data_IF_266751662410
#
_entry.id   IF_266751662410
#
_cell.length_a   1.000
_cell.length_b   1.000
_cell.length_c   1.000
_cell.angle_alpha   90.00
_cell.angle_beta   90.00
_cell.angle_gamma   90.00
#
_symmetry.space_group_name_H-M   'P 1'
#
loop_
_entity.id
_entity.type
_entity.pdbx_description
1 polymer ?
#
# COMPACT_ATOMS: atom_id res chain seq x y z
N UNK A 1 16.67 13.21 -68.75
CA UNK A 1 15.63 13.15 -68.57
C UNK A 1 15.13 12.67 -66.36
N UNK A 2 14.51 13.82 -66.68
CA UNK A 2 14.09 14.03 -65.36
C UNK A 2 12.63 13.04 -65.12
N UNK A 3 12.67 12.33 -64.06
CA UNK A 3 11.79 11.53 -63.83
C UNK A 3 10.49 12.71 -62.58
N UNK A 4 9.54 12.24 -63.26
CA UNK A 4 8.31 13.36 -62.86
C UNK A 4 8.12 12.75 -61.05
N UNK A 5 8.20 13.93 -60.31
CA UNK A 5 8.06 13.69 -58.57
C UNK A 5 6.60 13.35 -58.41
N UNK A 6 5.94 12.15 -58.00
CA UNK A 6 4.96 11.52 -57.46
C UNK A 6 4.74 12.63 -56.43
N UNK A 7 3.07 13.20 -56.47
CA UNK A 7 2.49 14.11 -55.57
C UNK A 7 2.21 13.47 -54.48
N UNK A 8 3.16 14.04 -53.17
CA UNK A 8 2.37 14.07 -51.57
C UNK A 8 0.86 13.94 -51.84
N UNK A 9 0.45 12.79 -51.47
CA UNK A 9 -1.22 13.12 -50.94
C UNK A 9 -1.22 13.44 -49.44
N UNK A 10 -1.75 14.80 -49.29
CA UNK A 10 -1.39 15.19 -48.30
C UNK A 10 -2.35 14.55 -47.26
N UNK A 11 -1.94 13.84 -46.02
CA UNK A 11 -3.03 12.78 -45.24
C UNK A 11 -3.11 13.45 -44.20
N UNK A 12 -3.91 14.64 -43.86
CA UNK A 12 -4.32 15.06 -43.05
C UNK A 12 -5.67 15.45 -43.32
N UNK A 13 -6.62 15.02 -43.36
CA UNK A 13 -8.18 15.55 -43.16
C UNK A 13 -8.21 15.68 -42.21
N UNK A 14 -9.21 17.31 -42.03
CA UNK A 14 -10.09 17.23 -40.78
C UNK A 14 -11.23 16.61 -40.68
N UNK A 15 -11.91 16.68 -39.66
CA UNK A 15 -12.62 15.69 -38.82
C UNK A 15 -14.48 16.02 -39.90
N UNK A 16 -14.27 17.19 -40.74
CA UNK A 16 -15.23 17.52 -41.45
C UNK A 16 -15.15 16.55 -42.97
N UNK A 17 -14.38 15.92 -43.21
CA UNK A 17 -14.15 15.16 -44.40
C UNK A 17 -14.58 13.99 -44.51
N UNK A 18 -14.35 13.23 -43.61
CA UNK A 18 -15.70 12.00 -43.23
C UNK A 18 -16.69 11.73 -43.41
N UNK A 19 -17.13 12.09 -44.90
CA UNK A 19 -18.59 11.87 -45.20
C UNK A 19 -19.02 10.53 -45.79
N UNK A 20 -19.95 10.36 -46.34
CA UNK A 20 -20.18 9.10 -46.40
C UNK A 20 -19.73 8.64 -47.95
N UNK A 21 -19.35 9.66 -48.93
CA UNK A 21 -18.52 9.41 -50.03
C UNK A 21 -16.91 9.54 -49.94
N UNK A 22 -16.12 9.39 -49.14
CA UNK A 22 -15.05 9.31 -48.73
C UNK A 22 -14.96 8.25 -48.02
N UNK A 23 -15.65 7.57 -47.62
CA UNK A 23 -15.85 5.89 -46.68
C UNK A 23 -15.93 5.01 -48.16
N UNK A 24 -16.76 5.41 -48.92
CA UNK A 24 -17.27 4.79 -50.16
C UNK A 24 -16.11 4.72 -51.23
N UNK A 25 -15.10 5.88 -51.48
CA UNK A 25 -14.05 5.90 -52.11
C UNK A 25 -12.61 5.13 -51.43
N UNK A 26 -12.91 5.11 -50.26
CA UNK A 26 -11.68 4.39 -49.56
C UNK A 26 -12.13 2.72 -49.63
N UNK A 27 -13.95 2.26 -49.71
CA UNK A 27 -14.16 0.78 -49.76
C UNK A 27 -13.61 0.58 -51.33
N UNK A 28 -14.32 1.49 -52.30
CA UNK A 28 -14.07 1.61 -53.87
C UNK A 28 -12.58 1.13 -54.43
N UNK A 29 -11.26 2.04 -53.83
CA UNK A 29 -9.99 1.51 -54.27
C UNK A 29 -9.27 0.24 -53.60
N UNK A 30 -8.69 -0.28 -54.64
CA UNK A 30 -8.02 -1.96 -54.34
C UNK A 30 -7.21 -1.47 -53.48
N UNK A 31 -6.89 -2.40 -52.46
CA UNK A 31 -5.89 -2.33 -51.62
C UNK A 31 -4.76 -2.50 -52.23
N UNK A 32 -3.78 -1.87 -51.61
CA UNK A 32 -2.77 -1.83 -53.13
C UNK A 32 -1.37 -2.43 -51.83
N UNK A 33 -1.69 -3.63 -50.88
CA UNK A 33 -0.62 -4.35 -49.87
C UNK A 33 -0.21 -2.95 -49.27
N UNK A 34 -0.47 -2.09 -48.78
CA UNK A 34 0.28 -0.75 -48.16
C UNK A 34 -0.24 -0.35 -46.84
N UNK A 35 -1.10 -1.32 -46.26
CA UNK A 35 -1.51 -1.55 -44.76
C UNK A 35 -1.64 -2.86 -44.45
N UNK A 36 -1.80 -2.76 -43.08
CA UNK A 36 -2.11 -3.87 -42.69
C UNK A 36 -3.22 -4.45 -41.75
N UNK A 37 -3.98 -5.52 -41.61
CA UNK A 37 -5.51 -5.70 -40.99
C UNK A 37 -5.08 -5.03 -39.49
N UNK A 38 -5.82 -4.68 -38.51
CA UNK A 38 -6.28 -3.92 -37.29
C UNK A 38 -5.43 -4.95 -36.40
N UNK A 39 -5.19 -6.13 -36.67
CA UNK A 39 -4.59 -6.96 -35.42
C UNK A 39 -3.06 -6.58 -35.60
N UNK A 40 -2.64 -6.74 -36.77
CA UNK A 40 -1.11 -6.07 -37.41
C UNK A 40 -1.13 -4.52 -36.91
N UNK A 41 -2.22 -3.89 -36.53
CA UNK A 41 -1.88 -2.40 -35.75
C UNK A 41 -1.80 -2.19 -34.30
N UNK A 42 -2.47 -3.54 -33.85
CA UNK A 42 -2.12 -3.82 -32.40
C UNK A 42 -0.83 -4.08 -32.15
N UNK A 43 -0.42 -5.24 -33.24
CA UNK A 43 1.17 -5.86 -32.49
C UNK A 43 2.42 -4.54 -32.63
N UNK A 44 1.92 -3.85 -33.59
CA UNK A 44 2.88 -2.97 -34.08
C UNK A 44 2.61 -1.81 -32.65
N UNK A 45 2.01 -1.47 -32.67
CA UNK A 45 1.36 -0.49 -31.08
C UNK A 45 2.33 -1.13 -29.86
N UNK A 46 1.94 -2.66 -29.84
CA UNK A 46 2.34 -3.04 -28.73
C UNK A 46 3.96 -3.23 -28.65
N UNK A 47 4.37 -3.02 -30.05
CA UNK A 47 6.23 -3.23 -30.22
C UNK A 47 6.75 -1.82 -29.53
N UNK A 48 5.65 -0.64 -29.93
CA UNK A 48 6.29 0.77 -30.30
C UNK A 48 6.04 1.09 -28.52
N UNK A 49 4.99 0.84 -27.69
CA UNK A 49 5.00 0.73 -25.93
C UNK A 49 5.98 0.12 -25.55
N UNK A 50 6.48 -0.88 -26.11
CA UNK A 50 8.04 -1.54 -25.34
C UNK A 50 8.93 -0.97 -25.77
N UNK A 51 9.84 -0.64 -26.86
CA UNK A 51 10.61 -0.05 -27.65
C UNK A 51 10.57 1.32 -26.64
N UNK A 52 9.26 1.91 -26.02
CA UNK A 52 9.31 3.33 -25.61
C UNK A 52 9.21 3.17 -24.07
N UNK A 53 9.43 1.53 -23.07
CA UNK A 53 9.47 1.45 -22.34
C UNK A 53 11.21 1.43 -21.97
N UNK A 54 11.68 0.51 -23.04
CA UNK A 54 13.09 0.13 -22.95
C UNK A 54 14.11 1.58 -23.05
N UNK A 55 13.69 2.09 -23.65
CA UNK A 55 14.26 3.80 -24.09
C UNK A 55 14.04 4.37 -22.30
N UNK A 56 12.56 4.67 -21.82
CA UNK A 56 12.92 5.42 -20.23
C UNK A 56 13.79 4.12 -19.66
N UNK A 57 14.06 3.25 -19.39
CA UNK A 57 15.15 2.05 -18.98
C UNK A 57 16.08 2.81 -19.09
N UNK A 58 17.20 3.34 -19.73
CA UNK A 58 18.04 2.77 -20.72
C UNK A 58 18.65 4.68 -20.26
N UNK A 59 17.30 5.79 -20.41
CA UNK A 59 17.58 6.63 -20.28
C UNK A 59 17.60 7.65 -19.45
N UNK A 60 15.91 7.21 -19.17
CA UNK A 60 15.42 7.93 -17.70
C UNK A 60 15.81 7.29 -16.38
N UNK A 61 15.79 5.96 -16.15
CA UNK A 61 15.77 5.30 -14.66
C UNK A 61 17.42 5.61 -14.60
N UNK A 62 18.75 5.59 -15.48
CA UNK A 62 19.77 6.06 -14.48
C UNK A 62 19.81 7.52 -14.01
N UNK A 63 18.85 8.33 -14.35
CA UNK A 63 18.95 9.22 -14.00
C UNK A 63 18.12 9.42 -12.64
N UNK A 64 17.53 8.53 -11.93
CA UNK A 64 16.76 8.02 -10.47
C UNK A 64 18.05 8.30 -9.87
N UNK A 65 18.94 7.87 -10.00
CA UNK A 65 20.15 7.30 -9.13
C UNK A 65 20.45 8.81 -8.19
N UNK A 66 20.60 10.12 -9.14
CA UNK A 66 20.57 11.44 -8.21
C UNK A 66 19.61 11.73 -6.92
N UNK A 67 18.37 10.82 -6.99
CA UNK A 67 17.29 11.24 -6.03
C UNK A 67 17.25 9.71 -5.04
N UNK A 68 18.50 9.10 -5.20
CA UNK A 68 18.69 7.96 -4.35
C UNK A 68 18.94 8.51 -2.69
N UNK A 69 18.59 7.95 -1.68
CA UNK A 69 18.43 8.32 -0.41
C UNK A 69 18.89 6.90 0.24
N UNK A 70 19.89 6.80 0.94
CA UNK A 70 20.24 5.35 1.63
C UNK A 70 19.05 5.35 3.09
N UNK A 71 18.88 3.97 2.92
CA UNK A 71 18.36 3.72 4.42
C UNK A 71 18.87 3.62 5.48
N UNK A 72 18.25 4.20 6.26
CA UNK A 72 19.07 4.84 8.11
C UNK A 72 18.08 3.51 8.48
N UNK A 73 18.22 3.43 9.37
CA UNK A 73 17.16 2.36 10.30
C UNK A 73 16.63 3.00 11.62
N UNK A 74 15.20 2.95 11.71
CA UNK A 74 14.90 3.71 12.94
C UNK A 74 15.33 3.93 14.13
N UNK A 75 15.42 4.84 14.72
CA UNK A 75 15.82 4.44 16.12
C UNK A 75 15.16 3.59 16.98
N UNK A 76 15.59 3.10 18.73
CA UNK A 76 14.87 1.83 19.10
C UNK A 76 13.63 1.90 19.26
N UNK A 77 12.93 3.24 19.23
CA UNK A 77 12.28 3.52 20.53
C UNK A 77 10.55 4.05 19.10
N UNK A 78 10.68 3.12 17.86
CA UNK A 78 9.77 3.97 16.73
C UNK A 78 8.17 3.11 17.01
N UNK A 79 7.26 4.04 17.08
CA UNK A 79 6.30 2.98 16.23
C UNK A 79 5.54 2.93 14.92
N UNK A 80 5.23 1.71 14.49
CA UNK A 80 5.21 1.35 13.31
C UNK A 80 3.89 1.85 13.15
N UNK A 81 4.01 3.10 11.51
CA UNK A 81 2.35 3.36 11.33
C UNK A 81 2.73 2.67 9.74
N UNK A 82 1.40 1.64 9.54
CA UNK A 82 0.55 1.75 8.58
C UNK A 82 -0.44 2.38 7.88
N UNK A 83 -0.50 2.96 6.59
CA UNK A 83 -1.24 3.58 5.69
C UNK A 83 -1.41 2.54 4.75
N UNK A 84 -2.61 2.69 3.53
CA UNK A 84 -3.37 2.31 2.48
C UNK A 84 -3.51 3.07 1.66
N UNK A 85 -2.69 3.09 0.16
CA UNK A 85 -3.41 3.42 -0.86
C UNK A 85 -3.42 3.16 -2.15
N UNK A 86 -3.62 3.34 -2.86
CA UNK A 86 -4.79 2.68 -4.23
C UNK A 86 -4.42 3.23 -5.45
N UNK A 87 -3.29 4.06 -5.52
CA UNK A 87 -2.47 4.40 -6.88
C UNK A 87 -2.95 5.55 -7.39
N UNK A 88 -4.33 6.32 -7.33
CA UNK A 88 -4.60 7.23 -8.10
C UNK A 88 -6.28 6.70 -8.25
N UNK A 89 -6.45 5.68 -7.30
CA UNK A 89 -7.97 5.13 -7.01
C UNK A 89 -8.25 6.48 -5.60
N UNK A 90 -10.13 6.64 -5.97
CA UNK A 90 -10.29 6.85 -4.53
C UNK A 90 -10.97 5.74 -3.92
N UNK A 91 -10.26 5.38 -3.03
CA UNK A 91 -10.86 4.47 -2.18
C UNK A 91 -11.74 4.41 -0.39
N UNK A 92 -12.57 4.72 0.26
CA UNK A 92 -12.72 4.67 1.96
C UNK A 92 -11.45 4.38 2.84
N UNK A 93 -11.19 2.97 2.23
CA UNK A 93 -10.26 2.45 3.12
C UNK A 93 -8.98 3.32 3.09
N UNK A 94 -8.77 4.34 2.12
CA UNK A 94 -7.41 5.16 1.99
C UNK A 94 -7.51 6.33 3.56
N UNK A 95 -8.35 6.48 3.62
CA UNK A 95 -8.64 7.31 5.24
C UNK A 95 -8.11 6.51 6.45
N UNK A 96 -8.17 5.21 6.67
CA UNK A 96 -7.93 3.74 7.79
C UNK A 96 -6.50 4.48 8.19
N UNK A 97 -5.91 4.56 9.31
CA UNK A 97 -4.82 4.45 9.67
C UNK A 97 -4.72 3.68 11.00
N UNK A 98 -2.95 2.97 10.86
CA UNK A 98 -2.78 2.04 12.17
C UNK A 98 -1.48 2.06 12.04
N UNK A 99 -1.55 2.05 13.82
CA UNK A 99 -0.22 2.21 14.43
C UNK A 99 -0.17 0.84 15.29
N UNK A 100 0.71 0.27 15.32
CA UNK A 100 1.40 -0.91 15.94
C UNK A 100 3.14 -0.53 16.47
N UNK A 101 2.89 -1.03 17.97
CA UNK A 101 3.94 -0.95 18.92
C UNK A 101 4.27 -1.82 19.54
N UNK A 102 5.22 -2.37 19.91
CA UNK A 102 5.84 -3.58 20.76
C UNK A 102 6.04 -2.75 22.06
N UNK A 103 5.63 -3.42 23.18
CA UNK A 103 5.39 -3.12 24.37
C UNK A 103 6.72 -2.76 25.04
N UNK A 104 7.67 -3.35 24.70
CA UNK A 104 8.95 -2.89 25.47
C UNK A 104 9.49 -1.75 24.81
N UNK A 105 8.74 -1.17 23.71
CA UNK A 105 9.34 0.08 23.52
C UNK A 105 9.05 1.12 23.85
N UNK A 106 7.40 0.75 24.53
CA UNK A 106 6.83 2.15 25.16
C UNK A 106 7.45 2.52 26.60
N UNK A 107 7.18 3.91 26.54
CA UNK A 107 7.83 4.57 27.95
C UNK A 107 7.31 3.94 29.27
N UNK A 108 7.23 2.70 29.86
CA UNK A 108 6.36 2.12 31.14
C UNK A 108 7.31 2.13 32.32
N UNK A 109 6.91 2.45 33.02
CA UNK A 109 7.63 2.93 34.57
C UNK A 109 8.05 1.68 35.43
N UNK A 110 7.08 0.57 35.58
CA UNK A 110 7.33 -0.67 36.48
C UNK A 110 6.77 -2.06 35.73
N UNK A 111 7.16 -3.07 36.08
CA UNK A 111 6.55 -4.36 35.39
C UNK A 111 4.74 -4.45 35.73
N UNK A 112 4.49 -3.44 36.80
CA UNK A 112 2.76 -3.27 36.88
C UNK A 112 2.40 -2.51 35.88
N UNK A 113 2.98 -1.58 35.25
CA UNK A 113 2.58 -1.43 34.15
C UNK A 113 2.52 -1.92 32.76
N UNK A 114 3.63 -2.52 32.59
CA UNK A 114 3.34 -3.57 31.95
C UNK A 114 2.52 -4.23 31.40
N UNK A 115 1.72 -5.35 33.03
CA UNK A 115 0.82 -5.77 33.10
C UNK A 115 -0.39 -4.89 32.83
N UNK A 116 -0.77 -4.07 33.47
CA UNK A 116 -1.89 -3.19 33.34
C UNK A 116 -2.19 -2.71 32.09
N UNK A 117 -1.25 -2.45 31.15
CA UNK A 117 -1.24 -1.94 29.59
C UNK A 117 -1.78 -3.10 28.99
N UNK A 118 -1.55 -4.64 29.27
CA UNK A 118 -1.90 -5.85 28.47
C UNK A 118 -3.09 -5.66 28.89
N UNK A 119 -3.79 -5.77 29.91
CA UNK A 119 -5.25 -6.01 30.47
C UNK A 119 -6.16 -4.40 29.70
N UNK A 120 -5.78 -3.23 30.14
CA UNK A 120 -6.09 -2.06 29.58
C UNK A 120 -6.21 -1.92 27.68
N UNK A 121 -5.16 -2.54 27.24
CA UNK A 121 -5.45 -3.11 25.63
C UNK A 121 -6.56 -4.16 25.35
N UNK A 122 -6.83 -5.07 26.45
CA UNK A 122 -7.45 -6.01 25.82
C UNK A 122 -7.40 -6.63 24.68
N UNK A 123 -8.72 -6.91 23.62
CA UNK A 123 -8.04 -8.01 22.33
C UNK A 123 -6.95 -7.18 21.68
N UNK A 124 -6.72 -5.84 21.41
CA UNK A 124 -5.58 -5.20 20.69
C UNK A 124 -4.39 -5.70 20.92
N UNK A 125 -4.30 -6.47 22.13
CA UNK A 125 -2.97 -6.46 22.01
C UNK A 125 -2.80 -8.45 21.78
N UNK A 126 -1.67 -8.49 21.48
CA UNK A 126 -1.49 -10.12 21.06
C UNK A 126 0.36 -10.18 21.54
N UNK A 127 0.49 -11.98 21.76
CA UNK A 127 2.05 -11.79 22.29
C UNK A 127 2.51 -11.98 20.74
N UNK A 128 2.45 -12.80 20.06
CA UNK A 128 3.08 -12.79 18.93
C UNK A 128 3.01 -11.31 17.83
N UNK A 129 3.67 -10.68 17.02
CA UNK A 129 3.99 -9.90 16.11
C UNK A 129 2.68 -10.28 15.15
N UNK A 130 1.77 -9.39 15.06
CA UNK A 130 0.71 -9.04 13.92
C UNK A 130 1.63 -9.37 12.61
N UNK A 131 0.71 -10.19 11.96
CA UNK A 131 0.90 -10.74 10.00
C UNK A 131 1.27 -9.09 9.32
N UNK A 132 0.17 -8.30 9.82
CA UNK A 132 0.27 -7.08 8.67
C UNK A 132 0.66 -5.88 9.76
N UNK A 133 1.77 -6.09 11.08
CA UNK A 133 2.34 -4.96 11.38
C UNK A 133 3.55 -4.52 10.55
N UNK A 134 4.08 -5.18 9.23
CA UNK A 134 5.02 -4.54 9.13
C UNK A 134 6.55 -4.98 10.07
N UNK A 135 6.27 -5.33 11.17
CA UNK A 135 6.93 -6.16 12.05
C UNK A 135 7.87 -7.41 11.72
N UNK A 136 9.46 -7.75 11.92
CA UNK A 136 9.79 -9.02 11.17
C UNK A 136 9.84 -9.75 13.03
N UNK A 137 9.83 -10.82 11.87
CA UNK A 137 9.50 -11.97 13.59
C UNK A 137 11.16 -12.38 13.84
N UNK A 138 12.18 -11.37 13.49
CA UNK A 138 13.43 -11.87 13.85
C UNK A 138 13.65 -11.09 15.68
N UNK A 139 13.06 -10.07 15.54
CA UNK A 139 13.49 -9.53 16.57
C UNK A 139 12.23 -9.83 17.79
N UNK A 140 12.92 -10.29 19.23
CA UNK A 140 12.76 -11.25 19.88
C UNK A 140 11.84 -9.89 21.38
N UNK A 141 10.68 -9.35 21.00
CA UNK A 141 9.69 -8.45 21.78
C UNK A 141 9.24 -9.62 22.57
N UNK A 142 9.42 -9.35 23.85
CA UNK A 142 8.95 -10.42 24.98
C UNK A 142 7.76 -10.15 25.61
N UNK A 143 7.16 -8.65 25.49
CA UNK A 143 6.08 -8.31 26.39
C UNK A 143 4.57 -8.30 24.72
N UNK A 144 5.06 -8.81 23.42
CA UNK A 144 4.12 -8.92 22.63
C UNK A 144 3.74 -7.09 22.40
N UNK A 145 2.68 -7.19 21.37
CA UNK A 145 2.48 -5.97 20.68
C UNK A 145 0.59 -5.54 20.80
N UNK A 146 0.92 -4.28 20.76
CA UNK A 146 0.03 -3.76 20.82
C UNK A 146 -0.56 -2.95 19.30
N UNK A 147 -2.13 -3.06 18.68
CA UNK A 147 -2.56 -2.79 17.30
C UNK A 147 -3.30 -1.97 17.72
N UNK A 148 -3.63 -0.65 17.17
CA UNK A 148 -4.84 0.20 16.78
C UNK A 148 -4.71 0.49 15.74
N UNK A 149 -5.72 0.86 15.56
CA UNK A 149 -7.09 1.64 14.04
C UNK A 149 -8.01 1.67 13.93
N UNK A 150 -7.85 3.18 13.38
CA UNK A 150 -9.36 3.98 13.15
C UNK A 150 -9.27 4.89 11.79
N UNK A 151 -10.60 4.79 11.43
CA UNK A 151 -11.10 5.11 9.93
C UNK A 151 -12.02 5.77 10.43
N UNK A 152 -12.51 6.35 11.41
CA UNK A 152 -13.76 7.13 11.52
C UNK A 152 -13.48 8.55 11.03
N UNK A 153 -12.57 8.98 11.02
CA UNK A 153 -12.74 10.41 10.64
C UNK A 153 -12.27 10.20 9.00
N UNK A 154 -12.97 11.50 8.39
CA UNK A 154 -12.61 11.32 6.59
C UNK A 154 -11.62 11.60 6.25
N UNK A 155 -10.28 12.30 6.90
CA UNK A 155 -9.24 12.77 6.59
C UNK A 155 -8.34 11.43 7.52
N UNK A 156 -7.08 11.18 7.09
CA UNK A 156 -6.13 10.20 7.50
C UNK A 156 -5.15 10.72 8.12
N UNK A 157 -4.78 11.92 8.69
CA UNK A 157 -4.18 12.95 9.39
C UNK A 157 -4.78 13.11 10.69
N UNK A 158 -6.15 12.68 10.68
CA UNK A 158 -7.02 12.60 11.95
C UNK A 158 -7.15 11.92 12.50
N UNK A 159 -7.24 10.24 11.34
CA UNK A 159 -7.17 9.01 12.66
C UNK A 159 -5.83 8.92 12.39
N UNK A 160 -4.84 9.11 12.32
CA UNK A 160 -3.52 9.29 12.67
C UNK A 160 -3.55 9.90 14.00
N UNK A 161 -4.32 11.04 14.37
CA UNK A 161 -3.88 11.58 15.37
C UNK A 161 -4.30 11.19 16.30
N UNK A 162 -6.08 10.60 16.30
CA UNK A 162 -6.20 9.70 17.43
C UNK A 162 -5.43 8.22 17.75
N UNK A 163 -5.33 7.81 16.35
CA UNK A 163 -4.90 6.36 17.34
C UNK A 163 -3.62 6.87 17.76
N UNK A 164 -2.57 7.71 17.91
CA UNK A 164 -1.75 8.57 18.99
C UNK A 164 -1.99 9.12 19.47
N UNK A 165 -2.95 9.55 19.76
CA UNK A 165 -3.59 10.50 21.14
C UNK A 165 -4.16 9.09 22.25
N UNK A 166 -4.83 8.21 21.50
CA UNK A 166 -5.36 6.68 22.10
C UNK A 166 -4.01 6.02 22.65
N UNK A 167 -2.95 6.25 21.88
CA UNK A 167 -1.69 5.16 22.52
C UNK A 167 -1.33 6.22 23.53
N UNK A 168 -1.30 7.14 23.70
CA UNK A 168 -0.19 8.37 24.87
C UNK A 168 -1.38 8.39 26.15
N UNK A 169 -2.42 7.92 26.12
CA UNK A 169 -4.00 8.01 26.96
C UNK A 169 -3.35 6.78 27.19
N UNK A 170 -3.63 5.95 26.89
CA UNK A 170 -3.28 4.28 27.29
C UNK A 170 -1.93 4.10 28.06
N UNK A 171 -0.97 4.42 27.80
CA UNK A 171 0.34 4.70 28.42
C UNK A 171 0.48 5.59 29.86
N UNK A 172 -0.59 6.60 29.68
CA UNK A 172 -1.05 7.45 31.19
C UNK A 172 -1.37 6.57 31.89
N UNK A 173 -2.69 5.86 31.52
CA UNK A 173 -3.42 5.10 32.31
C UNK A 173 -2.55 4.22 32.84
N UNK A 174 -1.67 3.34 32.21
CA UNK A 174 -1.03 2.35 32.75
C UNK A 174 0.20 2.85 33.71
N UNK A 175 0.90 3.52 33.71
CA UNK A 175 1.52 4.31 34.41
C UNK A 175 0.97 4.62 35.59
N UNK A 176 0.00 5.21 35.49
CA UNK A 176 -1.39 5.98 37.12
C UNK A 176 -1.34 4.85 38.00
N UNK A 177 -0.64 5.13 39.45
CA UNK A 177 -0.27 4.01 40.35
C UNK A 177 -2.00 3.75 40.87
N UNK A 178 -3.01 5.21 40.54
CA UNK A 178 -3.95 4.51 41.47
C UNK A 178 -5.29 2.99 40.50
N UNK A 179 -5.02 3.02 39.91
CA UNK A 179 -5.29 1.75 38.62
C UNK A 179 -4.81 0.37 39.28
N UNK A 180 -5.13 -0.04 40.26
CA UNK A 180 -4.27 -1.56 40.49
C UNK A 180 -5.08 -3.02 39.81
N UNK A 181 -4.59 -3.23 38.88
CA UNK A 181 -5.12 -4.66 37.89
C UNK A 181 -3.69 -5.55 38.32
N UNK A 182 -3.89 -6.03 39.48
CA UNK A 182 -2.46 -7.03 39.89
C UNK A 182 -3.40 -8.72 39.86
N UNK A 183 -4.26 -8.19 40.48
CA UNK A 183 -5.44 -9.82 40.49
C UNK A 183 -5.98 -10.29 39.62
N UNK A 184 -6.22 -8.93 38.23
CA UNK A 184 -6.66 -9.69 37.30
C UNK A 184 -6.04 -10.16 36.46
N UNK A 185 -6.04 -11.58 36.07
CA UNK A 185 -5.34 -12.01 35.17
C UNK A 185 -5.50 -11.35 33.65
N UNK A 186 -4.58 -12.03 32.60
CA UNK A 186 -4.75 -11.34 31.02
C UNK A 186 -5.86 -12.76 30.53
N UNK A 187 -6.47 -11.63 30.16
CA UNK A 187 -7.29 -12.36 28.98
C UNK A 187 -6.31 -13.17 27.63
N UNK A 188 -7.06 -14.20 27.46
CA UNK A 188 -6.25 -14.82 26.09
C UNK A 188 -7.23 -15.42 25.09
N UNK A 189 -8.67 -15.07 25.29
CA UNK A 189 -9.72 -15.67 24.57
C UNK A 189 -9.56 -15.24 22.98
N UNK A 190 -9.67 -14.31 22.63
CA UNK A 190 -9.31 -13.41 21.48
C UNK A 190 -7.84 -14.27 20.82
N UNK A 191 -6.94 -14.67 21.38
CA UNK A 191 -5.78 -14.80 20.85
C UNK A 191 -5.93 -16.70 20.36
N UNK A 192 -6.76 -17.47 21.72
CA UNK A 192 -6.99 -18.61 21.17
C UNK A 192 -8.35 -18.87 20.01
N UNK A 193 -9.09 -17.92 19.98
CA UNK A 193 -10.00 -17.77 18.48
C UNK A 193 -9.17 -17.40 17.61
N UNK A 194 -8.56 -16.50 17.41
CA UNK A 194 -7.73 -16.63 16.37
C UNK A 194 -6.80 -17.75 15.51
N UNK A 195 -6.13 -18.49 16.68
CA UNK A 195 -5.21 -19.55 16.42
C UNK A 195 -6.19 -20.65 15.87
N UNK A 196 -7.47 -21.32 16.47
CA UNK A 196 -8.30 -22.06 15.90
C UNK A 196 -9.25 -21.77 14.74
N UNK A 197 -9.14 -20.28 14.44
CA UNK A 197 -10.08 -20.32 13.11
C UNK A 197 -8.64 -19.78 12.29
N UNK A 198 -7.65 -19.92 12.51
CA UNK A 198 -6.33 -20.03 11.21
C UNK A 198 -6.26 -21.42 11.03
N UNK A 199 -7.02 -22.44 11.53
CA UNK A 199 -6.65 -23.81 11.00
C UNK A 199 -5.32 -24.44 11.08
N UNK A 200 -4.15 -23.58 11.56
CA UNK A 200 -2.84 -23.99 11.00
C UNK A 200 -2.74 -24.91 12.21
N UNK A 201 -3.19 -26.60 12.12
CA UNK A 201 -3.32 -27.77 13.13
C UNK A 201 -2.50 -27.45 14.80
N UNK A 202 -3.19 -26.46 15.48
CA UNK A 202 -2.92 -26.63 17.02
C UNK A 202 -4.02 -27.49 17.09
N UNK A 203 -3.87 -28.90 17.20
CA UNK A 203 -4.47 -29.67 17.08
C UNK A 203 -3.78 -30.23 18.54
N UNK A 204 -3.45 -29.82 19.24
CA UNK A 204 -2.86 -29.87 21.11
C UNK A 204 -4.16 -29.91 22.34
N UNK A 205 -4.50 -30.63 22.62
CA UNK A 205 -5.36 -30.75 23.90
C UNK A 205 -5.19 -29.97 24.82
#
# INVERSE_FOLDING_TARGET
>A
MAAPRRGLVNLAATEEDWNEDFYLDMLSTPYEDDDTVAAGHIMLQNHRQLLYYLRLIEHEMPKLVAYRRPFVPPPDASLVVRSINYGGEEHPATAKRVVVAAVDSLPLKDADAIHRIKILSGPRWTPQPPADAGVSQLDEWKNGYIKISCEDFPEPAMNLKWASDTMDRLIEHANNPKHNLKDVPIDLRHVYAKARKAKKGEHTR
#
